data_IF_982846001923
#
_entry.id   IF_982846001923
#
_cell.length_a   1.000
_cell.length_b   1.000
_cell.length_c   1.000
_cell.angle_alpha   90.00
_cell.angle_beta   90.00
_cell.angle_gamma   90.00
#
_symmetry.space_group_name_H-M   'P 1'
#
loop_
_entity.id
_entity.type
_entity.pdbx_description
1 polymer ?
#
# COMPACT_ATOMS: atom_id res chain seq x y z
N UNK A 1 -2.41 -9.05 -5.88
CA UNK A 1 -1.69 -8.63 -5.04
C UNK A 1 -2.24 -9.11 -3.08
N UNK A 2 -2.91 -8.06 -3.19
CA UNK A 2 -3.99 -8.52 -1.68
C UNK A 2 -4.16 -10.00 -1.23
N UNK A 3 -4.11 -10.88 -2.41
CA UNK A 3 -4.31 -12.80 -2.24
C UNK A 3 -2.87 -13.20 -1.76
N UNK A 4 -1.74 -12.16 -2.00
CA UNK A 4 -0.48 -12.58 -1.01
C UNK A 4 -0.11 -12.03 -0.17
N UNK A 5 -1.27 -10.97 0.60
CA UNK A 5 -0.85 -10.39 1.65
C UNK A 5 -1.53 -11.32 3.00
N UNK A 6 -0.59 -11.31 3.78
CA UNK A 6 -0.40 -11.59 4.98
C UNK A 6 -0.54 -10.82 6.42
N UNK A 7 -1.02 -11.21 7.44
CA UNK A 7 -0.60 -10.35 8.55
C UNK A 7 0.71 -10.11 9.04
N UNK A 8 1.18 -8.72 9.45
CA UNK A 8 2.07 -8.20 9.82
C UNK A 8 2.87 -7.59 7.88
N UNK A 9 2.11 -7.60 7.21
CA UNK A 9 2.56 -7.23 6.07
C UNK A 9 2.43 -5.15 5.50
N UNK A 10 3.13 -4.41 5.21
CA UNK A 10 3.09 -3.07 5.21
C UNK A 10 3.10 -3.00 3.47
N UNK A 11 2.05 -2.32 2.78
CA UNK A 11 2.16 -1.84 1.59
C UNK A 11 2.44 -0.45 1.44
N UNK A 12 2.91 0.33 0.71
CA UNK A 12 3.37 2.05 0.53
C UNK A 12 2.86 1.95 -0.40
N UNK A 13 2.07 3.23 -0.65
CA UNK A 13 1.69 3.75 -2.08
C UNK A 13 2.42 5.11 -2.16
N UNK A 14 3.10 5.05 -3.54
CA UNK A 14 4.25 6.35 -3.51
C UNK A 14 3.10 7.08 -5.16
N UNK A 15 3.48 8.30 -5.31
CA UNK A 15 2.92 8.77 -6.00
C UNK A 15 2.31 10.16 -6.24
N UNK A 16 1.21 11.15 -7.38
CA UNK A 16 1.35 12.72 -6.69
C UNK A 16 -0.17 12.35 -6.05
N UNK A 17 -0.62 13.63 -6.20
CA UNK A 17 -1.67 14.01 -5.75
C UNK A 17 -2.38 13.51 -7.09
N UNK A 18 -3.80 12.79 -6.75
CA UNK A 18 -4.84 11.95 -8.34
C UNK A 18 -4.19 10.89 -8.77
N UNK A 19 -3.04 10.65 -8.67
CA UNK A 19 -2.42 9.42 -9.46
C UNK A 19 -3.29 7.94 -9.10
N UNK A 20 -4.08 7.84 -8.52
CA UNK A 20 -5.04 6.95 -7.53
C UNK A 20 -4.86 6.20 -6.44
N UNK A 21 -3.82 6.70 -5.33
CA UNK A 21 -3.64 5.85 -4.57
C UNK A 21 -4.81 5.11 -3.82
N UNK A 22 -5.93 6.16 -3.27
CA UNK A 22 -7.25 5.32 -3.37
C UNK A 22 -7.96 4.52 -3.42
N UNK A 23 -8.00 4.59 -5.42
CA UNK A 23 -8.39 3.52 -5.92
C UNK A 23 -7.64 2.49 -5.86
N UNK A 24 -6.36 2.21 -5.75
CA UNK A 24 -5.52 1.07 -4.96
C UNK A 24 -6.18 0.38 -4.33
N UNK A 25 -6.07 0.86 -2.87
CA UNK A 25 -6.53 0.54 -1.38
C UNK A 25 -8.05 0.49 -1.51
N UNK A 26 -8.81 0.40 -2.48
CA UNK A 26 -10.52 0.35 -2.68
C UNK A 26 -10.20 -1.13 -3.39
N UNK A 27 -9.49 -1.17 -4.46
CA UNK A 27 -8.96 -2.49 -5.08
C UNK A 27 -8.84 -4.15 -4.20
N UNK A 28 -7.46 -3.46 -3.35
CA UNK A 28 -6.94 -3.88 -2.81
C UNK A 28 -7.36 -4.58 -1.38
N UNK A 29 -8.73 -4.00 -0.32
CA UNK A 29 -9.63 -4.20 0.29
C UNK A 29 -10.52 -4.65 -0.21
N UNK A 30 -10.98 -4.97 -1.01
CA UNK A 30 -12.26 -5.87 -1.97
C UNK A 30 -11.57 -7.10 -2.29
N UNK A 31 -10.38 -7.11 -2.85
CA UNK A 31 -10.22 -8.17 -2.83
C UNK A 31 -9.16 -8.79 -1.39
N UNK A 32 -9.54 -8.45 -0.01
CA UNK A 32 -9.61 -9.03 1.30
C UNK A 32 -11.23 -9.30 1.92
N UNK A 33 -12.00 -9.51 0.86
CA UNK A 33 -13.24 -9.32 1.40
C UNK A 33 -13.58 -8.43 2.15
N UNK A 34 -13.46 -6.95 1.65
CA UNK A 34 -14.31 -5.92 2.65
C UNK A 34 -15.19 -5.33 1.95
N UNK A 35 -16.71 -5.43 2.40
CA UNK A 35 -17.34 -4.91 2.08
C UNK A 35 -18.00 -3.53 1.95
N UNK A 36 -17.17 -2.63 3.01
CA UNK A 36 -17.81 -1.61 3.12
C UNK A 36 -17.20 -0.46 2.51
N UNK A 37 -17.65 0.80 2.35
CA UNK A 37 -16.75 1.68 1.33
C UNK A 37 -15.38 1.79 2.39
N UNK A 38 -14.78 2.28 1.07
CA UNK A 38 -13.12 2.26 1.47
C UNK A 38 -12.94 3.70 1.05
N UNK A 39 -12.44 4.61 1.60
CA UNK A 39 -12.37 6.24 1.07
C UNK A 39 -10.96 6.61 1.88
N UNK A 40 -11.13 7.26 1.43
CA UNK A 40 -9.64 8.42 1.58
C UNK A 40 -9.91 8.97 2.87
N UNK A 41 -8.69 8.04 4.20
CA UNK A 41 -8.45 8.94 5.28
C UNK A 41 -7.83 10.12 5.21
N UNK A 42 -7.54 10.60 4.61
CA UNK A 42 -6.91 12.08 4.72
C UNK A 42 -7.30 13.32 6.12
N UNK A 43 -8.13 12.98 6.24
CA UNK A 43 -8.75 13.44 7.57
C UNK A 43 -8.52 12.55 8.87
N UNK A 44 -8.63 11.64 8.72
CA UNK A 44 -8.56 10.69 10.27
C UNK A 44 -7.37 10.09 10.44
N UNK A 45 -6.95 10.26 8.85
CA UNK A 45 -5.17 9.58 9.34
C UNK A 45 -5.41 7.93 8.92
N UNK A 46 -6.05 7.75 10.06
CA UNK A 46 -6.18 6.04 10.18
C UNK A 46 -7.43 5.36 10.01
N UNK A 47 -7.77 4.60 9.03
CA UNK A 47 -9.04 3.88 8.97
C UNK A 47 -9.13 2.42 9.56
N UNK A 48 -9.48 1.64 9.82
CA UNK A 48 -9.08 0.11 10.01
C UNK A 48 -10.72 -0.63 9.27
N UNK A 49 -10.83 -1.45 8.48
CA UNK A 49 -11.54 -2.14 7.89
C UNK A 49 -11.39 -3.99 8.33
N UNK A 50 -12.59 -4.36 8.59
CA UNK A 50 -12.90 -6.03 8.86
C UNK A 50 -12.34 -6.93 7.96
N UNK A 51 -11.65 -7.26 7.62
CA UNK A 51 -11.65 -8.01 6.30
C UNK A 51 -11.18 -9.75 6.37
N UNK A 52 -10.67 -10.59 5.27
CA UNK A 52 -9.69 -11.87 5.53
C UNK A 52 -9.10 -11.51 6.58
N UNK A 53 -8.24 -10.37 6.32
CA UNK A 53 -6.74 -9.73 7.33
C UNK A 53 -7.32 -8.52 7.54
N UNK A 54 -7.28 -7.78 8.98
CA UNK A 54 -8.25 -6.59 9.21
C UNK A 54 -7.11 -5.57 8.12
N UNK A 55 -7.79 -4.61 7.32
CA UNK A 55 -6.85 -3.89 6.97
C UNK A 55 -6.80 -2.34 7.68
N UNK A 56 -5.85 -1.63 7.78
CA UNK A 56 -4.90 -0.40 8.62
C UNK A 56 -5.22 0.40 7.39
N UNK A 57 -5.99 1.16 6.80
CA UNK A 57 -5.68 2.23 5.33
C UNK A 57 -5.21 3.46 6.26
N UNK A 58 -3.65 4.41 5.62
CA UNK A 58 -3.92 5.01 6.19
C UNK A 58 -2.65 6.44 5.11
N UNK A 59 -3.47 7.30 5.54
CA UNK A 59 -3.37 8.91 4.46
C UNK A 59 -1.88 9.63 5.36
N UNK A 60 -0.78 9.63 5.27
CA UNK A 60 0.34 10.64 5.91
C UNK A 60 0.38 11.90 5.15
N UNK A 61 -0.24 12.27 3.99
CA UNK A 61 0.30 13.72 3.19
C UNK A 61 0.39 14.78 4.05
N UNK A 62 -0.57 14.72 5.11
CA UNK A 62 -1.00 16.16 6.08
C UNK A 62 0.01 16.15 7.25
N UNK A 63 0.78 14.73 7.37
CA UNK A 63 1.85 15.53 8.70
C UNK A 63 3.16 15.48 8.08
N UNK A 64 3.81 16.67 8.42
CA UNK A 64 5.07 17.29 8.51
C UNK A 64 6.48 16.80 9.11
N UNK A 65 5.88 16.17 9.97
CA UNK A 65 7.17 15.63 10.88
C UNK A 65 6.71 14.28 10.90
N UNK A 66 7.55 13.48 11.05
CA UNK A 66 8.01 11.79 11.23
C UNK A 66 7.72 11.14 12.50
N UNK A 67 7.62 12.74 13.41
CA UNK A 67 7.00 12.01 15.05
C UNK A 67 5.57 12.30 14.96
N UNK A 68 4.99 12.44 14.12
CA UNK A 68 3.06 12.74 13.57
C UNK A 68 2.68 11.36 13.02
N UNK A 69 3.65 10.93 12.31
CA UNK A 69 3.84 9.39 11.60
C UNK A 69 4.00 7.85 12.88
N UNK A 70 4.78 8.28 13.79
CA UNK A 70 5.03 7.30 14.78
C UNK A 70 3.89 7.37 16.04
N UNK A 71 3.25 8.34 15.98
CA UNK A 71 1.98 8.54 16.68
C UNK A 71 0.59 7.77 16.33
N UNK A 72 0.52 7.38 15.12
CA UNK A 72 -0.21 6.79 14.35
C UNK A 72 -0.48 5.45 14.59
N UNK A 73 0.95 4.92 15.03
CA UNK A 73 0.74 3.83 15.66
C UNK A 73 0.70 2.27 15.11
N UNK A 74 1.27 2.41 13.86
CA UNK A 74 0.84 1.59 12.75
C UNK A 74 2.14 0.19 13.03
N UNK A 75 3.28 0.50 13.03
CA UNK A 75 3.68 -0.78 13.52
C UNK A 75 2.98 -1.39 14.70
N UNK A 76 2.59 -0.95 15.44
CA UNK A 76 1.89 -1.89 16.36
C UNK A 76 0.32 -2.77 16.11
N UNK A 77 -0.37 -1.81 14.84
CA UNK A 77 -1.43 -2.34 14.29
C UNK A 77 -0.76 -3.43 13.27
N UNK A 78 0.69 -3.31 12.63
CA UNK A 78 0.54 -4.35 11.91
C UNK A 78 1.03 -5.56 13.01
N UNK A 79 1.58 -5.34 13.96
CA UNK A 79 2.50 -6.64 14.65
C UNK A 79 0.65 -7.20 15.53
N UNK A 80 0.14 -6.50 15.47
CA UNK A 80 -1.40 -7.25 16.17
C UNK A 80 -2.11 -8.03 15.11
N UNK A 81 -1.32 -8.19 13.59
CA UNK A 81 -1.87 -8.82 12.83
C UNK A 81 -2.90 -8.21 11.92
N UNK A 82 -2.81 -7.18 11.37
CA UNK A 82 -3.14 -6.44 10.54
C UNK A 82 -1.90 -6.25 9.35
N UNK A 83 -2.88 -5.92 8.21
CA UNK A 83 -2.47 -5.43 6.82
C UNK A 83 -1.91 -3.75 6.91
N UNK A 84 -1.32 -3.04 6.69
CA UNK A 84 -0.96 -1.21 6.29
C UNK A 84 -1.04 -1.15 4.75
N UNK A 85 -1.57 -0.41 4.32
CA UNK A 85 -2.22 0.43 3.27
C UNK A 85 -1.69 1.89 3.44
N UNK A 86 -0.47 2.36 3.43
CA UNK A 86 -0.07 3.60 3.71
C UNK A 86 0.04 4.72 2.03
N UNK A 87 -0.82 5.55 1.95
CA UNK A 87 -0.75 6.96 1.05
C UNK A 87 0.45 7.18 1.52
N UNK A 88 1.19 8.09 0.34
CA UNK A 88 2.39 8.77 0.91
C UNK A 88 3.65 8.13 2.00
N UNK A 89 3.40 6.74 1.02
CA UNK A 89 4.31 6.35 2.33
C UNK A 89 5.64 6.37 1.74
N UNK A 90 6.31 7.25 0.87
CA UNK A 90 7.53 7.39 0.65
C UNK A 90 7.93 9.02 1.82
N UNK A 91 7.10 9.61 2.23
CA UNK A 91 7.49 10.52 3.47
C UNK A 91 7.39 9.48 4.98
N UNK A 92 6.61 8.43 5.10
CA UNK A 92 6.17 7.54 5.91
C UNK A 92 7.68 6.66 6.12
N UNK A 93 8.11 6.15 5.07
CA UNK A 93 8.98 5.03 5.00
C UNK A 93 9.88 4.48 6.09
N UNK A 94 10.39 5.92 6.38
CA UNK A 94 11.85 6.25 7.36
C UNK A 94 10.81 5.55 9.19
N UNK A 95 9.84 5.59 9.28
CA UNK A 95 9.21 5.64 10.52
C UNK A 95 8.29 3.99 10.23
N UNK A 96 8.37 3.58 9.41
CA UNK A 96 7.31 1.78 9.25
C UNK A 96 8.80 1.05 8.78
N UNK A 97 8.26 0.01 9.28
CA UNK A 97 9.09 -1.53 8.96
C UNK A 97 9.75 -1.53 7.87
N UNK A 98 11.03 -2.06 7.71
CA UNK A 98 12.03 -1.81 6.68
C UNK A 98 11.37 -3.73 5.97
N UNK A 99 10.65 -4.39 6.04
CA UNK A 99 9.71 -4.98 5.19
C UNK A 99 8.60 -4.31 4.45
N UNK A 100 8.29 -4.08 3.14
CA UNK A 100 7.19 -3.32 3.29
C UNK A 100 7.14 -3.57 1.09
N UNK A 101 5.82 -3.79 0.42
CA UNK A 101 5.81 -3.72 -0.74
C UNK A 101 5.51 -2.20 -0.79
N UNK A 102 6.42 -1.43 -2.28
CA UNK A 102 6.09 -0.57 -2.37
C UNK A 102 5.41 -0.72 -4.37
N UNK A 103 4.53 0.32 -4.28
CA UNK A 103 3.36 0.33 -5.12
C UNK A 103 3.26 2.10 -5.66
N UNK A 104 4.23 1.96 -6.60
CA UNK A 104 4.39 3.83 -7.56
C UNK A 104 3.19 3.70 -8.06
N UNK A 105 2.48 4.94 -9.07
CA UNK A 105 1.54 4.81 -9.11
C UNK A 105 2.03 6.46 -10.14
N UNK A 106 2.07 6.13 -11.27
CA UNK A 106 2.57 7.78 -11.84
C UNK A 106 1.60 7.61 -12.99
N UNK A 107 1.47 9.31 -13.38
CA UNK A 107 0.70 9.56 -14.51
C UNK A 107 1.71 8.77 -15.90
N UNK A 108 0.73 8.67 -16.88
CA UNK A 108 1.64 8.31 -18.03
C UNK A 108 0.77 9.20 -19.52
N UNK A 109 1.77 9.31 -20.41
CA UNK A 109 1.29 10.04 -21.50
C UNK A 109 -0.39 9.94 -21.94
N UNK A 110 -1.08 8.62 -21.78
CA UNK A 110 -2.55 8.40 -21.97
C UNK A 110 -2.83 9.25 -20.42
N UNK A 111 -4.04 9.94 -20.88
CA UNK A 111 -4.85 10.70 -19.68
C UNK A 111 -5.58 9.16 -18.76
N UNK A 112 -5.79 8.40 -19.56
CA UNK A 112 -6.24 7.16 -19.36
C UNK A 112 -5.85 5.72 -18.53
N UNK A 113 -4.43 6.54 -18.40
CA UNK A 113 -3.55 4.96 -17.94
C UNK A 113 -2.64 5.57 -17.24
N UNK A 114 -2.43 4.66 -16.49
CA UNK A 114 -1.60 5.20 -14.97
C UNK A 114 -0.05 3.94 -15.34
N UNK A 115 1.03 4.29 -14.91
CA UNK A 115 2.22 3.41 -14.87
C UNK A 115 1.86 2.78 -13.42
N UNK A 116 2.35 1.59 -13.07
CA UNK A 116 2.02 1.07 -11.96
C UNK A 116 3.56 0.43 -11.68
N UNK A 117 4.53 0.68 -10.91
CA UNK A 117 6.08 0.04 -10.29
C UNK A 117 5.62 -0.53 -8.86
N UNK A 118 5.85 -2.08 -9.05
CA UNK A 118 5.67 -2.81 -7.71
C UNK A 118 7.09 -3.44 -7.15
N UNK A 119 7.77 -2.46 -6.02
CA UNK A 119 8.72 -3.65 -5.66
C UNK A 119 8.84 -3.97 -4.25
N UNK A 120 9.59 -5.00 -4.43
CA UNK A 120 9.55 -6.01 -2.85
C UNK A 120 10.75 -5.35 -2.02
N UNK A 121 10.66 -4.68 -0.71
CA UNK A 121 11.74 -4.30 0.05
C UNK A 121 11.84 -5.43 1.41
N UNK A 122 12.44 -5.51 1.89
CA UNK A 122 13.05 -6.79 2.69
C UNK A 122 12.86 -8.14 2.61
N UNK A 123 13.02 -9.56 3.18
CA UNK A 123 12.72 -10.54 3.64
C UNK A 123 11.50 -11.01 2.93
N UNK A 124 10.16 -10.53 3.72
CA UNK A 124 8.87 -11.39 4.03
C UNK A 124 8.40 -11.22 2.48
N UNK A 125 8.58 -9.88 1.72
CA UNK A 125 8.35 -9.83 0.26
C UNK A 125 9.18 -9.81 -0.34
N UNK A 126 10.32 -10.16 -0.56
CA UNK A 126 11.32 -10.70 -1.32
C UNK A 126 10.98 -11.98 -1.58
N UNK A 127 11.07 -12.77 -0.69
CA UNK A 127 10.06 -14.16 -0.57
C UNK A 127 9.12 -14.42 -1.31
N UNK A 128 8.49 -13.57 -1.67
CA UNK A 128 7.27 -13.95 -2.48
C UNK A 128 7.28 -13.12 -3.77
N UNK A 129 8.58 -12.40 -4.27
CA UNK A 129 8.63 -11.74 -5.66
C UNK A 129 8.20 -12.96 -6.64
N UNK A 130 8.43 -14.24 -6.71
CA UNK A 130 8.32 -15.29 -8.51
C UNK A 130 6.73 -15.07 -7.95
N UNK A 131 5.55 -15.11 -6.83
CA UNK A 131 4.60 -15.39 -7.23
C UNK A 131 3.92 -13.88 -7.44
N UNK A 132 4.34 -12.90 -6.47
CA UNK A 132 4.31 -11.71 -7.43
C UNK A 132 4.58 -11.29 -8.43
N UNK A 133 5.01 -11.58 -9.16
CA UNK A 133 5.57 -11.43 -10.84
C UNK A 133 4.21 -11.90 -11.49
N UNK A 134 4.14 -13.47 -11.12
CA UNK A 134 2.96 -14.30 -11.63
C UNK A 134 1.93 -13.53 -11.66
N UNK A 135 1.26 -13.33 -10.84
CA UNK A 135 0.46 -12.35 -10.25
C UNK A 135 0.05 -11.14 -11.15
N UNK A 136 1.25 -10.50 -11.45
CA UNK A 136 0.87 -9.16 -12.71
C UNK A 136 1.71 -9.73 -14.13
N UNK A 137 1.67 -11.06 -13.99
CA UNK A 137 2.26 -11.32 -15.53
C UNK A 137 1.24 -10.69 -16.85
N UNK A 138 -0.05 -10.59 -16.29
CA UNK A 138 -0.83 -10.06 -17.25
C UNK A 138 -0.76 -8.89 -17.74
N UNK A 139 -0.55 -7.79 -16.76
CA UNK A 139 -0.01 -6.35 -16.72
C UNK A 139 1.13 -5.77 -16.81
N UNK A 140 2.20 -7.11 -16.99
CA UNK A 140 3.66 -6.71 -17.08
C UNK A 140 3.70 -6.37 -18.10
N UNK A 141 4.39 -5.17 -18.27
CA UNK A 141 5.75 -4.98 -20.12
C UNK A 141 6.45 -4.72 -19.31
N UNK A 142 7.76 -5.88 -19.68
CA UNK A 142 9.14 -5.78 -18.74
C UNK A 142 9.52 -4.29 -19.15
N UNK A 143 10.06 -3.39 -18.23
CA UNK A 143 10.49 -2.10 -18.60
C UNK A 143 12.32 -2.88 -19.46
N UNK A 144 12.54 -2.64 -20.95
CA UNK A 144 13.39 -3.14 -21.15
C UNK A 144 14.45 -2.01 -20.40
N UNK A 145 16.04 -2.75 -21.01
CA UNK A 145 17.19 -2.35 -20.22
C UNK A 145 17.09 -0.85 -20.55
#
# INVERSE_FOLDING_TARGET
MAGLARAGDVVLLAGELGAGKTVFAQGFGRALGIEEPITSPSFTLVRIYPGRVRLVHADVYRLDHLQEVVDLALPELVDEGAVAVVEWGDVAAPALPADYLEVRLEWSEAEDERRVSVGAVGPAWSARQGALAAALGRWGRDAGP
#
